data_IF_270420923559
#
_entry.id   IF_270420923559
#
_cell.length_a   1.000
_cell.length_b   1.000
_cell.length_c   1.000
_cell.angle_alpha   90.00
_cell.angle_beta   90.00
_cell.angle_gamma   90.00
#
_symmetry.space_group_name_H-M   'P 1'
#
loop_
_entity.id
_entity.type
_entity.pdbx_description
1 polymer ?
#
# COMPACT_ATOMS: atom_id res chain seq x y z
N UNK A 1 88.57 -2.78 -20.12
CA UNK A 1 87.29 -3.59 -19.83
C UNK A 1 86.36 -2.50 -19.15
N UNK A 2 85.48 -2.08 -19.74
CA UNK A 2 83.82 -2.48 -19.39
C UNK A 2 83.14 -2.23 -20.19
N UNK A 3 81.87 -2.72 -20.27
CA UNK A 3 80.76 -2.89 -21.65
C UNK A 3 80.35 -1.34 -21.86
N UNK A 4 79.96 -1.88 -22.53
CA UNK A 4 78.60 -0.76 -23.59
C UNK A 4 77.62 -1.75 -23.46
N UNK A 5 76.13 -1.35 -23.12
CA UNK A 5 74.76 -1.44 -24.05
C UNK A 5 73.79 -0.72 -23.21
N UNK A 6 73.05 0.62 -24.04
CA UNK A 6 72.03 1.07 -24.67
C UNK A 6 70.59 -0.19 -24.37
N UNK A 7 69.74 1.12 -23.83
CA UNK A 7 68.28 0.73 -24.22
C UNK A 7 67.42 -0.25 -23.87
N UNK A 8 66.22 -0.17 -23.27
CA UNK A 8 64.85 -0.56 -23.35
C UNK A 8 63.99 0.72 -22.77
N UNK A 9 63.32 1.21 -23.01
CA UNK A 9 61.98 2.25 -22.92
C UNK A 9 61.10 0.89 -22.58
N UNK A 10 60.14 1.14 -21.65
CA UNK A 10 59.21 0.63 -21.28
C UNK A 10 58.24 2.37 -20.65
N UNK A 11 57.64 2.30 -21.41
CA UNK A 11 56.54 3.13 -21.09
C UNK A 11 55.05 2.24 -20.32
N UNK A 12 55.09 2.68 -18.71
CA UNK A 12 53.66 2.14 -18.27
C UNK A 12 52.57 3.18 -18.54
N UNK A 13 52.11 3.36 -19.23
CA UNK A 13 50.56 4.60 -18.77
C UNK A 13 49.36 3.52 -18.63
N UNK A 14 48.99 3.18 -17.32
CA UNK A 14 48.10 2.73 -16.28
C UNK A 14 46.77 3.75 -15.91
N UNK A 15 45.84 4.28 -17.18
CA UNK A 15 45.15 4.72 -17.54
C UNK A 15 44.23 4.35 -16.08
N UNK A 16 43.70 5.29 -15.26
CA UNK A 16 42.92 5.19 -14.64
C UNK A 16 41.16 5.70 -14.61
N UNK A 17 40.80 4.61 -15.09
CA UNK A 17 39.31 4.65 -15.84
C UNK A 17 38.43 4.27 -14.38
N UNK A 18 38.11 5.92 -13.77
CA UNK A 18 37.21 5.74 -12.57
C UNK A 18 36.07 5.92 -13.40
N UNK A 19 35.51 5.12 -13.52
CA UNK A 19 33.45 4.34 -13.87
C UNK A 19 32.43 5.25 -12.87
N UNK A 20 32.62 6.25 -12.98
CA UNK A 20 31.16 6.76 -11.86
C UNK A 20 30.49 5.97 -12.42
N UNK A 21 29.49 4.67 -12.51
CA UNK A 21 28.40 4.77 -12.55
C UNK A 21 27.83 4.74 -11.50
N UNK A 22 27.34 6.62 -11.50
CA UNK A 22 26.18 6.59 -10.32
C UNK A 22 25.30 6.22 -10.90
N UNK A 23 24.71 4.94 -10.57
CA UNK A 23 23.61 4.39 -10.35
C UNK A 23 22.41 5.44 -9.28
N UNK A 24 21.71 6.54 -9.37
CA UNK A 24 20.52 6.99 -8.92
C UNK A 24 19.73 5.25 -8.44
N UNK A 25 19.93 5.07 -7.29
CA UNK A 25 18.99 4.02 -6.72
C UNK A 25 17.32 4.63 -6.69
N UNK A 26 16.46 4.64 -7.67
CA UNK A 26 15.23 5.03 -7.87
C UNK A 26 14.68 4.72 -6.52
N UNK A 27 14.61 5.35 -5.36
CA UNK A 27 13.82 4.60 -3.72
C UNK A 27 12.19 4.71 -4.23
N UNK A 28 11.93 3.13 -4.46
CA UNK A 28 10.21 2.86 -4.67
C UNK A 28 9.53 4.35 -4.09
N UNK A 29 8.87 4.71 -5.08
CA UNK A 29 8.27 6.35 -4.22
C UNK A 29 7.23 6.05 -3.63
N UNK A 30 7.39 5.72 -2.12
CA UNK A 30 6.35 5.69 -1.62
C UNK A 30 5.85 6.97 -1.59
N UNK A 31 4.07 7.03 -1.87
CA UNK A 31 2.97 7.93 -2.09
C UNK A 31 2.04 7.82 -1.81
N UNK A 32 0.98 8.16 -1.15
CA UNK A 32 -0.38 8.53 -1.11
C UNK A 32 -0.72 9.59 -1.34
N UNK A 33 -1.46 9.26 -2.55
CA UNK A 33 -2.55 10.50 -3.23
C UNK A 33 -3.18 11.54 -2.00
N UNK A 34 -3.36 12.84 -2.51
CA UNK A 34 -3.44 13.56 -1.56
C UNK A 34 -4.67 13.48 -1.27
N UNK A 35 -5.67 12.61 -1.98
CA UNK A 35 -7.20 12.43 -1.11
C UNK A 35 -6.99 11.73 -0.30
N UNK A 36 -6.40 10.62 -0.59
CA UNK A 36 -6.30 9.55 0.35
C UNK A 36 -5.74 9.40 1.79
N UNK A 37 -4.69 10.36 1.84
CA UNK A 37 -3.95 11.20 3.09
C UNK A 37 -5.11 10.91 4.21
N UNK A 38 -6.35 11.86 4.62
CA UNK A 38 -6.47 11.29 5.31
C UNK A 38 -7.35 10.18 6.28
N UNK A 39 -7.92 9.09 4.95
CA UNK A 39 -8.20 8.22 5.54
C UNK A 39 -7.02 7.20 6.06
N UNK A 40 -5.64 7.43 5.65
CA UNK A 40 -4.29 6.50 5.61
C UNK A 40 -4.39 7.42 7.39
N UNK A 41 -4.12 8.58 7.57
CA UNK A 41 -3.47 9.14 8.73
C UNK A 41 -5.00 8.88 9.64
N UNK A 42 -6.29 8.63 9.34
CA UNK A 42 -7.16 7.91 10.45
C UNK A 42 -7.45 6.33 10.79
N UNK A 43 -6.57 5.80 9.94
CA UNK A 43 -6.54 4.69 9.76
C UNK A 43 -5.55 4.03 11.03
N UNK A 44 -4.66 4.72 10.61
CA UNK A 44 -3.46 4.61 11.61
C UNK A 44 -3.74 5.13 13.21
N UNK A 45 -4.59 6.06 13.56
CA UNK A 45 -4.86 6.53 14.76
C UNK A 45 -5.49 5.67 14.97
N UNK A 46 -7.36 5.15 14.76
CA UNK A 46 -7.98 3.98 14.45
C UNK A 46 -7.10 3.27 15.39
N UNK A 47 -6.57 2.41 14.95
CA UNK A 47 -5.47 1.18 14.85
C UNK A 47 -4.57 1.79 16.43
N UNK A 48 -3.79 3.14 16.52
CA UNK A 48 -3.55 2.87 17.77
C UNK A 48 -4.48 2.68 18.70
N UNK A 49 -5.87 3.76 19.08
CA UNK A 49 -6.54 3.21 19.67
C UNK A 49 -6.72 1.68 20.21
N UNK A 50 -6.40 1.00 19.43
CA UNK A 50 -6.93 -0.66 19.96
C UNK A 50 -5.01 -1.55 19.95
N UNK A 51 -3.86 -0.46 20.40
CA UNK A 51 -2.36 -0.85 20.41
C UNK A 51 -2.13 -1.52 18.65
N UNK A 52 -2.50 -0.77 17.89
CA UNK A 52 -2.09 -1.64 16.52
C UNK A 52 -0.86 -0.41 15.88
N UNK A 53 0.32 -0.85 15.81
CA UNK A 53 1.04 0.41 15.28
C UNK A 53 1.14 -0.23 13.36
N UNK A 54 1.02 1.10 12.89
CA UNK A 54 1.00 0.97 11.60
C UNK A 54 2.09 2.33 10.66
N UNK A 55 3.11 1.16 10.53
CA UNK A 55 3.73 2.41 9.62
C UNK A 55 3.90 1.64 8.32
N UNK A 56 3.32 2.61 7.24
CA UNK A 56 3.17 2.47 6.02
C UNK A 56 4.50 2.47 5.50
N UNK A 57 5.53 3.58 6.01
CA UNK A 57 6.88 3.22 5.29
C UNK A 57 7.42 1.94 5.49
N UNK A 58 7.36 1.50 6.13
CA UNK A 58 7.90 -0.23 6.90
C UNK A 58 7.34 -0.90 5.91
N UNK A 59 6.16 -0.97 5.85
CA UNK A 59 5.49 -1.82 5.44
C UNK A 59 5.37 -1.77 3.94
N UNK A 60 6.03 -0.43 3.30
CA UNK A 60 6.01 0.00 1.48
C UNK A 60 4.40 -0.03 1.50
N UNK A 61 3.53 0.70 1.66
CA UNK A 61 1.98 0.71 1.59
C UNK A 61 1.53 2.36 1.03
N UNK A 62 1.36 2.24 -0.68
CA UNK A 62 1.12 3.12 -0.97
C UNK A 62 -0.42 3.59 -1.38
N UNK A 63 -0.76 4.75 -1.65
CA UNK A 63 -2.47 4.63 -2.02
C UNK A 63 -2.36 5.71 -3.39
N UNK A 64 -2.88 5.09 -4.16
CA UNK A 64 -3.53 5.51 -5.86
C UNK A 64 -4.95 5.39 -5.72
N UNK A 65 -5.71 6.64 -6.07
CA UNK A 65 -6.97 6.98 -6.99
C UNK A 65 -6.80 6.98 -8.87
N UNK A 66 -7.14 5.47 -9.07
CA UNK A 66 -6.86 5.47 -10.65
C UNK A 66 -8.34 4.92 -11.38
N UNK A 67 -8.56 4.10 -12.58
CA UNK A 67 -9.39 3.89 -12.74
C UNK A 67 -9.71 2.10 -12.98
N UNK A 68 -10.28 1.70 -12.51
CA UNK A 68 -10.01 -0.01 -12.16
C UNK A 68 -10.80 -0.76 -13.42
N UNK A 69 -10.15 -0.94 -14.44
CA UNK A 69 -11.20 -1.62 -15.56
C UNK A 69 -11.89 -2.84 -15.23
N UNK A 70 -11.39 -3.49 -14.10
CA UNK A 70 -12.05 -4.97 -13.60
C UNK A 70 -13.53 -4.60 -13.28
N UNK A 71 -14.55 -5.17 -13.73
CA UNK A 71 -16.11 -5.45 -13.76
C UNK A 71 -16.41 -5.46 -12.06
N UNK A 72 -17.07 -4.57 -11.34
CA UNK A 72 -17.24 -5.18 -9.75
C UNK A 72 -16.30 -4.98 -9.39
N UNK A 73 -15.35 -4.06 -9.69
CA UNK A 73 -13.79 -4.15 -8.52
C UNK A 73 -13.86 -2.29 -8.45
N UNK A 74 -14.16 -2.02 -7.16
CA UNK A 74 -13.63 -0.55 -6.47
C UNK A 74 -12.69 0.05 -6.00
N UNK A 75 -12.20 -1.03 -4.89
CA UNK A 75 -11.20 -1.11 -4.75
C UNK A 75 -9.91 -2.50 -4.76
N UNK A 76 -9.25 -2.28 -3.92
CA UNK A 76 -8.08 -3.45 -4.80
C UNK A 76 -7.03 -3.22 -3.60
N UNK A 77 -5.96 -3.75 -2.35
CA UNK A 77 -4.79 -4.12 -2.51
C UNK A 77 -3.90 -4.62 -3.72
N UNK A 78 -3.25 -4.24 -3.90
CA UNK A 78 -2.13 -4.30 -5.40
C UNK A 78 -0.85 -4.91 -4.94
N UNK A 79 -0.74 -6.54 -5.09
CA UNK A 79 0.34 -7.16 -4.89
C UNK A 79 1.14 -7.81 -5.67
N UNK A 80 1.89 -6.55 -6.53
CA UNK A 80 2.59 -6.74 -8.11
C UNK A 80 4.02 -6.92 -7.70
N UNK A 81 4.94 -7.40 -8.06
CA UNK A 81 6.19 -6.91 -7.93
C UNK A 81 7.07 -5.73 -7.81
N UNK A 82 6.23 -4.82 -9.17
CA UNK A 82 6.73 -3.51 -9.49
C UNK A 82 5.78 -2.23 -8.02
N UNK A 83 4.25 -2.96 -7.52
CA UNK A 83 3.22 -2.93 -6.37
C UNK A 83 3.26 -3.70 -5.62
N UNK A 84 3.75 -4.01 -4.46
CA UNK A 84 3.68 -5.14 -3.79
C UNK A 84 2.44 -4.66 -2.48
N UNK A 85 2.29 -3.46 -1.97
CA UNK A 85 1.36 -2.91 -1.21
C UNK A 85 0.45 -1.79 -1.71
N UNK A 86 0.02 -1.74 -2.81
CA UNK A 86 -0.60 -0.40 -2.90
C UNK A 86 -2.31 -0.79 -2.89
N UNK A 87 -2.97 0.12 -2.14
CA UNK A 87 -4.17 0.68 -1.97
C UNK A 87 -4.42 1.47 -3.36
N UNK A 88 -5.69 0.67 -4.05
CA UNK A 88 -5.63 1.55 -5.32
C UNK A 88 -7.67 1.71 -5.14
N UNK A 89 -7.67 2.98 -5.41
CA UNK A 89 -9.32 3.32 -5.31
C UNK A 89 -9.88 3.32 -6.47
N UNK A 90 -10.90 3.16 -6.68
CA UNK A 90 -11.70 3.39 -7.87
C UNK A 90 -12.41 5.05 -8.35
N UNK A 91 -11.61 5.56 -9.05
CA UNK A 91 -11.63 7.01 -9.16
C UNK A 91 -13.30 7.27 -9.31
N UNK A 92 -14.36 6.44 -10.68
CA UNK A 92 -15.63 6.43 -10.47
C UNK A 92 -16.34 6.54 -9.20
N UNK A 93 -15.78 5.42 -8.49
CA UNK A 93 -16.46 5.25 -7.12
C UNK A 93 -16.16 6.35 -6.44
N UNK A 94 -14.77 6.72 -6.72
CA UNK A 94 -14.33 7.92 -5.08
C UNK A 94 -15.20 9.16 -5.44
N UNK A 95 -15.30 9.53 -6.52
CA UNK A 95 -15.87 10.87 -6.90
C UNK A 95 -16.99 10.72 -6.51
N UNK A 96 -18.14 10.01 -6.82
CA UNK A 96 -19.27 9.94 -6.46
C UNK A 96 -19.44 9.62 -4.52
N UNK A 97 -18.62 8.67 -3.59
CA UNK A 97 -18.73 8.29 -3.02
C UNK A 97 -18.79 9.44 -1.78
N UNK A 98 -19.15 9.20 -0.31
CA UNK A 98 -19.52 9.82 0.46
C UNK A 98 -18.46 9.71 1.54
N UNK A 99 -18.51 10.40 2.41
CA UNK A 99 -17.00 10.44 3.70
C UNK A 99 -17.07 8.76 4.19
N UNK A 100 -18.18 8.31 4.85
CA UNK A 100 -18.36 7.04 5.22
C UNK A 100 -17.96 6.22 4.11
N UNK A 101 -18.53 5.91 3.30
CA UNK A 101 -18.34 4.79 1.59
C UNK A 101 -16.94 5.25 1.71
N UNK A 102 -16.28 6.21 1.55
CA UNK A 102 -14.75 6.31 1.37
C UNK A 102 -13.95 5.74 2.67
N UNK A 103 -14.61 5.99 4.12
CA UNK A 103 -13.83 5.70 4.98
C UNK A 103 -13.92 4.17 4.87
N UNK A 104 -14.56 3.61 4.53
CA UNK A 104 -15.01 1.95 4.53
C UNK A 104 -14.61 1.29 3.47
N UNK A 105 -14.16 2.04 2.38
CA UNK A 105 -13.17 1.42 1.12
C UNK A 105 -12.14 1.26 1.37
N UNK A 106 -11.26 2.82 2.22
CA UNK A 106 -10.01 2.88 2.22
C UNK A 106 -9.46 1.78 3.69
N UNK A 107 -10.13 1.47 4.51
CA UNK A 107 -10.18 0.88 5.62
C UNK A 107 -10.25 -0.60 5.63
N UNK A 108 -11.22 -0.99 4.28
CA UNK A 108 -11.24 -2.80 3.66
C UNK A 108 -10.08 -2.54 3.15
N UNK A 109 -9.27 -2.44 2.05
CA UNK A 109 -8.04 -1.92 1.18
C UNK A 109 -7.27 -2.31 2.25
N UNK A 110 -7.03 -1.22 3.55
CA UNK A 110 -5.65 -1.56 4.27
C UNK A 110 -6.01 -2.79 5.58
N UNK A 111 -6.92 -2.95 5.84
CA UNK A 111 -7.02 -4.05 5.79
C UNK A 111 -6.46 -5.44 5.08
N UNK A 112 -6.31 -5.70 3.84
CA UNK A 112 -6.15 -6.70 3.16
C UNK A 112 -4.29 -5.59 3.33
N UNK A 113 -4.20 -4.75 3.05
CA UNK A 113 -2.68 -4.01 2.68
C UNK A 113 -1.81 -4.49 4.13
N UNK A 114 -2.65 -3.49 4.81
CA UNK A 114 -1.93 -3.35 6.19
C UNK A 114 -1.73 -4.74 7.43
N UNK A 115 -3.33 -4.90 7.37
CA UNK A 115 -3.43 -5.55 8.31
C UNK A 115 -3.30 -7.52 8.10
N UNK A 116 -2.81 -7.58 6.89
CA UNK A 116 -3.19 -8.90 6.23
C UNK A 116 -4.75 -9.53 6.38
N UNK A 117 -5.23 -8.95 6.30
CA UNK A 117 -6.66 -9.88 6.80
C UNK A 117 -7.74 -10.32 5.27
N UNK A 118 -7.96 -11.32 5.25
CA UNK A 118 -8.90 -11.82 4.04
C UNK A 118 -10.40 -12.09 4.10
N UNK A 119 -11.42 -11.70 3.43
CA UNK A 119 -12.52 -11.39 3.46
C UNK A 119 -13.86 -12.50 4.39
N UNK A 120 -14.89 -11.89 5.27
CA UNK A 120 -15.35 -12.39 6.27
C UNK A 120 -16.93 -12.06 5.24
N UNK A 121 -17.27 -13.42 5.27
CA UNK A 121 -19.04 -13.02 4.37
C UNK A 121 -20.07 -13.51 5.59
N UNK A 122 -19.59 -13.03 6.77
CA UNK A 122 -20.99 -13.97 7.86
C UNK A 122 -21.62 -13.42 7.85
N UNK A 123 -22.98 -12.88 8.36
CA UNK A 123 -23.96 -12.51 8.49
C UNK A 123 -24.33 -12.60 9.90
N UNK A 124 -24.60 -11.72 10.82
CA UNK A 124 -25.50 -11.28 12.17
C UNK A 124 -27.02 -12.13 11.75
N UNK A 125 -27.90 -12.31 12.89
CA UNK A 125 -29.47 -12.73 12.57
C UNK A 125 -29.96 -11.83 12.28
N UNK A 126 -29.39 -10.18 11.50
CA UNK A 126 -30.53 -9.65 11.27
C UNK A 126 -30.04 -9.41 9.98
N UNK A 127 -29.08 -10.11 9.27
CA UNK A 127 -28.33 -10.12 7.66
C UNK A 127 -27.88 -9.23 7.69
N UNK A 128 -27.07 -8.33 8.79
CA UNK A 128 -25.73 -7.56 8.58
C UNK A 128 -24.16 -8.20 8.67
N UNK A 129 -23.64 -7.54 7.50
CA UNK A 129 -22.30 -7.99 7.50
C UNK A 129 -21.24 -7.99 9.04
N UNK A 130 -20.94 -8.66 9.80
CA UNK A 130 -20.34 -9.23 10.95
C UNK A 130 -19.07 -7.86 10.78
N UNK A 131 -18.36 -7.99 9.65
CA UNK A 131 -17.13 -7.42 9.08
C UNK A 131 -17.12 -6.53 8.70
N UNK A 132 -15.87 -5.57 8.96
CA UNK A 132 -16.14 -5.09 7.30
C UNK A 132 -15.13 -5.33 5.98
N UNK A 133 -14.67 -6.62 6.74
CA UNK A 133 -13.52 -7.01 5.74
C UNK A 133 -14.61 -8.15 4.58
N UNK A 134 -15.76 -7.71 4.41
CA UNK A 134 -16.44 -8.24 3.62
C UNK A 134 -16.75 -8.73 2.22
N UNK A 135 -16.54 -9.62 1.01
CA UNK A 135 -15.93 -9.34 -0.51
C UNK A 135 -17.08 -8.56 -0.87
N UNK A 136 -18.32 -7.58 -0.11
CA UNK A 136 -19.16 -7.09 -1.02
C UNK A 136 -20.01 -8.20 -2.33
N UNK A 137 -19.56 -9.45 -1.97
CA UNK A 137 -20.57 -10.22 -3.34
C UNK A 137 -21.07 -11.53 -2.53
N UNK A 138 -21.39 -11.02 -1.18
CA UNK A 138 -21.89 -12.14 -0.29
C UNK A 138 -23.82 -11.73 -0.03
N UNK A 139 -23.82 -12.20 0.86
CA UNK A 139 -25.73 -12.20 1.46
C UNK A 139 -25.91 -11.08 2.09
N UNK A 140 -24.91 -10.74 2.64
CA UNK A 140 -24.71 -9.66 4.27
C UNK A 140 -25.17 -8.34 3.82
N UNK A 141 -25.89 -7.39 4.34
CA UNK A 141 -25.85 -6.00 4.14
C UNK A 141 -25.03 -5.49 5.08
N UNK A 142 -23.76 -4.37 4.35
CA UNK A 142 -22.76 -3.55 4.69
C UNK A 142 -23.59 -2.52 5.76
N UNK A 143 -23.44 -2.57 6.34
CA UNK A 143 -23.66 -1.77 7.89
C UNK A 143 -22.54 -0.71 8.26
N UNK A 144 -21.88 0.34 7.85
CA UNK A 144 -21.16 0.85 8.26
C UNK A 144 -21.60 2.53 8.13
N UNK A 145 -21.74 2.53 9.05
CA UNK A 145 -22.79 3.80 9.37
C UNK A 145 -21.88 4.62 11.09
N UNK A 146 -22.43 5.55 11.06
CA UNK A 146 -22.47 6.27 12.36
C UNK A 146 -22.36 5.71 13.74
N UNK A 147 -23.21 4.72 13.54
CA UNK A 147 -23.40 4.18 14.65
C UNK A 147 -22.97 3.03 15.22
N UNK A 148 -22.39 2.43 13.62
CA UNK A 148 -22.11 0.88 13.92
C UNK A 148 -20.61 1.23 13.46
N UNK A 149 -19.96 1.98 12.97
CA UNK A 149 -18.45 2.35 12.62
C UNK A 149 -17.39 1.80 13.93
N UNK A 150 -17.65 2.10 15.08
CA UNK A 150 -16.63 1.64 16.08
C UNK A 150 -16.68 0.52 16.15
N UNK A 151 -17.97 -0.40 16.40
CA UNK A 151 -18.15 -1.91 16.58
C UNK A 151 -17.02 -2.37 15.16
N UNK A 152 -17.29 -2.06 14.09
CA UNK A 152 -16.49 -2.52 12.93
C UNK A 152 -15.09 -2.15 12.94
N UNK A 153 -14.99 -0.94 13.50
CA UNK A 153 -13.48 -0.80 13.63
C UNK A 153 -12.36 -1.76 14.84
N UNK A 154 -13.38 -2.14 16.48
CA UNK A 154 -12.54 -3.04 17.14
C UNK A 154 -12.57 -4.21 16.36
N UNK A 155 -13.58 -4.73 15.83
CA UNK A 155 -13.54 -5.89 14.76
C UNK A 155 -12.56 -6.23 13.77
N UNK A 156 -12.32 -5.05 12.92
CA UNK A 156 -11.19 -4.98 11.60
C UNK A 156 -9.56 -5.47 12.87
N UNK A 157 -9.86 -4.85 14.05
CA UNK A 157 -7.78 -4.49 14.68
C UNK A 157 -8.07 -5.91 15.83
N UNK A 158 -9.10 -6.84 15.94
CA UNK A 158 -8.91 -7.92 16.50
C UNK A 158 -8.23 -8.97 15.60
N UNK A 159 -7.65 -9.51 16.58
CA UNK A 159 -6.75 -10.65 15.50
C UNK A 159 -7.23 -12.05 16.29
#
# INVERSE_FOLDING_TARGET
MIKSRNLVAILLTASLLINGSCVKDEEPQYLIDVPLQEYFDRFASEAALRNVVIDYKEMMISGDIRVISTPNVIGQCGHTEEEPNVVIVDKFYWDDADELEREFLVFHELGHCALKRGHIDDSDIQGNCVSMMTSGTGLCNINYTTATREDLLDELFTF
#
